data_IF_334165947855
#
_entry.id   IF_334165947855
#
_cell.length_a   1.000
_cell.length_b   1.000
_cell.length_c   1.000
_cell.angle_alpha   90.00
_cell.angle_beta   90.00
_cell.angle_gamma   90.00
#
_symmetry.space_group_name_H-M   'P 1'
#
loop_
_entity.id
_entity.type
_entity.pdbx_description
1 polymer ?
#
# COMPACT_ATOMS: atom_id res chain seq x y z
N UNK A 1 -1.54 -15.18 -20.71
CA UNK A 1 -2.04 -13.72 -20.81
C UNK A 1 -3.61 -14.19 -21.63
N UNK A 2 -3.39 -14.79 -22.93
CA UNK A 2 -4.70 -15.06 -23.67
C UNK A 2 -5.90 -15.63 -23.21
N UNK A 3 -5.42 -16.84 -22.21
CA UNK A 3 -6.79 -17.47 -21.51
C UNK A 3 -7.39 -16.87 -20.36
N UNK A 4 -6.84 -15.79 -19.97
CA UNK A 4 -7.12 -14.96 -18.83
C UNK A 4 -8.13 -13.78 -19.50
N UNK A 5 -7.96 -13.37 -20.44
CA UNK A 5 -8.70 -12.26 -21.41
C UNK A 5 -10.32 -13.46 -21.60
N UNK A 6 -9.44 -14.24 -22.64
CA UNK A 6 -10.97 -15.11 -22.82
C UNK A 6 -12.42 -15.49 -22.19
N UNK A 7 -11.41 -15.35 -20.34
CA UNK A 7 -12.34 -15.59 -19.69
C UNK A 7 -13.52 -13.72 -18.86
N UNK A 8 -12.92 -13.09 -19.72
CA UNK A 8 -13.84 -11.60 -19.75
C UNK A 8 -12.52 -10.77 -18.96
N UNK A 9 -11.55 -11.19 -18.39
CA UNK A 9 -10.63 -10.35 -17.28
C UNK A 9 -9.74 -9.15 -18.23
N UNK A 10 -9.87 -7.95 -18.16
CA UNK A 10 -8.83 -7.14 -18.90
C UNK A 10 -7.27 -7.52 -18.02
N UNK A 11 -6.80 -7.43 -18.55
CA UNK A 11 -5.02 -7.95 -18.26
C UNK A 11 -3.96 -6.66 -18.61
N UNK A 12 -2.96 -6.15 -17.84
CA UNK A 12 -2.64 -5.15 -17.97
C UNK A 12 -1.15 -5.67 -17.22
N UNK A 13 0.20 -5.62 -18.53
CA UNK A 13 1.31 -5.49 -18.56
C UNK A 13 1.96 -4.32 -17.82
N UNK A 14 2.53 -4.62 -16.62
CA UNK A 14 2.97 -3.06 -15.70
C UNK A 14 4.34 -3.61 -15.16
N UNK A 15 5.57 -3.62 -16.06
CA UNK A 15 6.70 -4.01 -15.60
C UNK A 15 7.31 -5.10 -16.54
N UNK A 16 8.80 -6.04 -16.16
CA UNK A 16 9.40 -6.89 -16.52
C UNK A 16 10.13 -7.89 -15.40
N UNK A 17 9.55 -8.88 -15.19
CA UNK A 17 9.79 -10.13 -14.38
C UNK A 17 8.84 -9.84 -13.10
N UNK A 18 8.77 -8.54 -12.66
CA UNK A 18 7.86 -8.38 -11.79
C UNK A 18 6.99 -7.08 -11.78
N UNK A 19 5.60 -6.88 -11.35
CA UNK A 19 4.79 -5.84 -11.26
C UNK A 19 6.04 -4.17 -10.85
N UNK A 20 5.92 -3.27 -11.97
CA UNK A 20 6.23 -2.05 -11.86
C UNK A 20 4.97 -1.42 -11.17
N UNK A 21 5.14 -1.33 -9.49
CA UNK A 21 3.68 -0.87 -9.27
C UNK A 21 3.66 0.84 -9.57
N UNK A 22 4.42 1.89 -9.76
CA UNK A 22 4.30 3.07 -10.19
C UNK A 22 3.86 3.08 -11.20
N UNK A 23 4.72 2.65 -12.42
CA UNK A 23 3.71 2.32 -13.90
C UNK A 23 2.27 1.99 -13.47
N UNK A 24 1.86 0.90 -12.81
CA UNK A 24 0.57 0.17 -12.93
C UNK A 24 -0.61 1.52 -12.29
N UNK A 25 -0.01 2.28 -10.81
CA UNK A 25 -0.74 3.43 -10.83
C UNK A 25 -0.86 4.34 -11.76
N UNK A 26 -0.02 4.48 -12.72
CA UNK A 26 -0.28 5.57 -13.47
C UNK A 26 -1.34 5.14 -14.65
N UNK A 27 -0.78 3.65 -15.05
CA UNK A 27 -2.46 3.30 -15.98
C UNK A 27 -3.26 3.01 -15.59
N UNK A 28 -3.72 3.01 -14.03
CA UNK A 28 -5.35 2.70 -13.88
C UNK A 28 -5.38 4.45 -13.12
N UNK A 29 -4.28 4.93 -13.03
CA UNK A 29 -5.17 6.52 -13.48
C UNK A 29 -5.31 7.34 -14.43
N UNK A 30 -4.24 6.91 -15.89
CA UNK A 30 -4.38 7.42 -17.04
C UNK A 30 -5.51 6.94 -18.18
N UNK A 31 -5.77 5.27 -17.84
CA UNK A 31 -6.56 4.48 -18.88
C UNK A 31 -7.78 4.01 -18.15
N UNK A 32 -7.97 3.75 -16.82
CA UNK A 32 -9.43 3.55 -16.57
C UNK A 32 -9.62 4.59 -15.41
N UNK A 33 -8.88 5.63 -15.12
CA UNK A 33 -9.71 6.99 -14.34
C UNK A 33 -10.20 6.79 -13.11
N UNK A 34 -9.26 6.01 -12.50
CA UNK A 34 -8.98 5.23 -11.06
C UNK A 34 -8.52 6.57 -10.38
N UNK A 35 -9.19 7.41 -9.43
CA UNK A 35 -8.58 8.26 -8.90
C UNK A 35 -8.71 8.11 -7.19
N UNK A 36 -9.36 6.86 -6.53
CA UNK A 36 -8.99 6.70 -5.09
C UNK A 36 -8.85 4.79 -5.53
N UNK A 37 -7.91 4.13 -4.80
CA UNK A 37 -7.98 2.95 -4.86
C UNK A 37 -7.73 2.49 -3.40
N UNK A 38 -8.06 1.29 -2.88
CA UNK A 38 -8.00 1.00 -1.64
C UNK A 38 -7.33 -0.64 -1.65
N UNK A 39 -6.28 -0.79 -1.16
CA UNK A 39 -5.48 -1.98 -0.85
C UNK A 39 -5.30 -2.52 0.53
N UNK A 40 -5.63 -4.14 0.04
CA UNK A 40 -5.84 -4.42 1.51
C UNK A 40 -4.96 -5.27 1.47
N UNK A 41 -3.50 -5.40 1.53
CA UNK A 41 -2.52 -6.44 1.39
C UNK A 41 -2.13 -6.85 0.41
N UNK A 42 -1.41 -8.36 0.79
CA UNK A 42 -0.73 -8.65 1.95
C UNK A 42 0.43 -7.97 2.23
N UNK A 43 1.22 -8.33 2.92
CA UNK A 43 2.16 -7.86 4.10
C UNK A 43 3.39 -7.08 2.82
N UNK A 44 4.01 -8.31 1.62
CA UNK A 44 4.48 -7.70 0.96
C UNK A 44 4.20 -6.43 -0.17
N UNK A 45 3.19 -6.50 -0.45
CA UNK A 45 2.32 -5.42 -1.23
C UNK A 45 2.55 -4.54 -0.63
N UNK A 46 2.08 -4.62 1.20
CA UNK A 46 2.08 -3.19 1.55
C UNK A 46 3.52 -2.52 1.81
N UNK A 47 4.11 -2.92 1.75
CA UNK A 47 5.82 -2.89 2.11
C UNK A 47 5.96 -1.94 0.45
N UNK A 48 5.86 -2.97 -0.74
CA UNK A 48 5.89 -1.89 -1.71
C UNK A 48 5.33 -1.10 -2.31
N UNK A 49 4.17 -0.81 -1.72
CA UNK A 49 3.08 0.35 -2.30
C UNK A 49 3.52 1.93 -1.47
N UNK A 50 3.58 1.15 0.53
CA UNK A 50 4.33 2.66 0.85
C UNK A 50 6.09 2.94 1.01
N UNK A 51 6.93 1.96 0.60
CA UNK A 51 8.38 2.26 0.04
C UNK A 51 8.28 3.11 -1.18
N UNK A 52 7.38 2.66 -1.98
CA UNK A 52 7.34 3.53 -3.36
C UNK A 52 6.45 5.25 -3.31
N UNK A 53 6.03 5.32 -1.93
CA UNK A 53 5.33 6.50 -1.86
C UNK A 53 4.13 6.39 -2.46
N UNK A 54 3.63 4.98 -2.22
CA UNK A 54 1.78 5.31 -3.28
C UNK A 54 0.81 5.20 -1.91
N UNK A 55 0.78 5.17 -1.12
CA UNK A 55 0.05 5.13 0.43
C UNK A 55 -0.10 7.07 1.04
N UNK A 56 -1.43 7.02 0.93
CA UNK A 56 -1.67 8.71 1.45
C UNK A 56 -2.27 8.01 2.68
N UNK A 57 -3.28 7.59 2.94
CA UNK A 57 -3.79 7.07 3.94
C UNK A 57 -3.40 5.91 4.64
N UNK A 58 -3.87 5.56 5.84
CA UNK A 58 -3.31 3.90 6.72
C UNK A 58 -4.74 3.73 7.34
N UNK A 59 -5.31 2.79 7.24
CA UNK A 59 -6.80 2.21 8.26
C UNK A 59 -6.61 1.11 8.79
N UNK A 60 -6.45 0.94 10.35
CA UNK A 60 -6.18 0.04 11.10
C UNK A 60 -7.55 -0.89 11.88
N UNK A 61 -7.78 -2.05 11.13
CA UNK A 61 -8.79 -2.07 12.20
C UNK A 61 -8.17 -3.34 13.60
N UNK A 62 -8.31 -2.83 14.75
CA UNK A 62 -7.57 -3.58 15.63
C UNK A 62 -8.92 -4.56 16.20
N UNK A 63 -8.63 -5.51 16.43
CA UNK A 63 -9.90 -6.87 16.78
C UNK A 63 -8.97 -7.25 18.30
N UNK A 64 -10.31 -7.12 19.30
CA UNK A 64 -9.60 -7.47 20.60
C UNK A 64 -9.70 -9.35 20.75
N UNK A 65 -8.44 -9.68 20.54
CA UNK A 65 -7.52 -11.00 19.57
C UNK A 65 -6.27 -10.75 20.15
N UNK A 66 -5.76 -11.77 20.60
CA UNK A 66 -3.97 -12.37 20.63
C UNK A 66 -4.30 -13.39 19.80
N UNK A 67 -3.26 -13.82 18.46
CA UNK A 67 -2.92 -14.26 17.67
C UNK A 67 -1.55 -15.08 18.19
N UNK A 68 -0.43 -14.30 18.45
CA UNK A 68 0.73 -14.78 18.35
C UNK A 68 1.79 -15.43 17.83
N UNK A 69 2.74 -15.79 17.80
CA UNK A 69 3.34 -16.92 16.77
C UNK A 69 4.59 -15.66 16.11
N UNK A 70 5.74 -16.21 15.85
CA UNK A 70 6.80 -15.30 15.19
C UNK A 70 6.75 -15.92 13.47
N UNK A 71 5.80 -16.60 12.85
CA UNK A 71 5.90 -16.81 11.75
C UNK A 71 4.83 -15.80 11.37
N UNK A 72 3.79 -15.55 12.34
CA UNK A 72 2.59 -15.22 11.92
C UNK A 72 3.04 -13.57 11.06
N UNK A 73 2.54 -13.39 9.84
CA UNK A 73 2.82 -12.24 9.41
C UNK A 73 2.18 -10.70 9.79
N UNK A 74 3.11 -10.50 9.64
CA UNK A 74 2.97 -8.42 10.17
C UNK A 74 2.22 -7.71 9.40
N UNK A 75 1.80 -6.44 9.00
CA UNK A 75 0.93 -5.64 9.05
C UNK A 75 1.70 -5.41 7.59
N UNK A 76 2.86 -5.43 7.64
CA UNK A 76 3.93 -4.46 6.66
C UNK A 76 5.18 -5.51 6.63
N UNK A 77 5.30 -6.11 5.27
CA UNK A 77 6.76 -6.76 5.46
C UNK A 77 7.75 -6.71 4.94
N UNK A 78 9.10 -6.84 4.54
CA UNK A 78 9.67 -6.51 3.77
C UNK A 78 11.32 -6.28 4.09
N UNK A 79 12.06 -5.69 4.19
CA UNK A 79 13.23 -5.24 4.67
C UNK A 79 13.11 -4.95 5.74
N UNK A 80 14.59 -5.41 6.87
CA UNK A 80 14.71 -4.73 7.64
C UNK A 80 14.97 -2.97 7.78
N UNK A 81 14.59 -2.35 8.94
CA UNK A 81 14.96 -0.81 8.65
C UNK A 81 16.38 -1.09 9.98
N UNK A 82 17.57 0.09 9.52
CA UNK A 82 18.21 0.29 10.26
C UNK A 82 18.09 1.25 11.47
N UNK A 83 17.84 2.32 10.86
CA UNK A 83 17.39 3.47 11.23
C UNK A 83 16.72 4.13 11.30
N UNK A 84 15.76 4.98 12.77
CA UNK A 84 14.69 5.66 12.37
C UNK A 84 13.97 6.77 11.41
N UNK A 85 15.67 6.97 10.27
CA UNK A 85 15.18 7.81 9.46
C UNK A 85 14.61 6.68 8.50
N UNK A 86 14.35 5.63 7.80
CA UNK A 86 13.68 5.17 7.69
C UNK A 86 12.45 4.72 7.82
N UNK A 87 11.63 5.23 8.87
CA UNK A 87 10.60 5.00 9.40
C UNK A 87 9.62 5.57 8.75
N UNK A 88 8.77 5.22 8.27
CA UNK A 88 7.08 5.82 7.89
C UNK A 88 6.63 6.50 9.17
N UNK A 89 6.49 7.36 9.02
CA UNK A 89 5.68 8.22 9.59
C UNK A 89 4.20 8.41 9.69
N UNK A 90 3.80 7.80 10.89
CA UNK A 90 1.89 8.51 10.83
C UNK A 90 1.66 9.48 11.42
N UNK A 91 0.58 10.05 11.23
CA UNK A 91 -0.10 11.26 11.68
C UNK A 91 -1.98 10.52 12.19
N UNK A 92 -1.83 10.54 13.51
CA UNK A 92 -3.42 10.03 13.58
C UNK A 92 -4.26 11.35 12.96
N UNK A 93 -5.96 10.91 12.55
CA UNK A 93 -6.67 11.59 11.91
C UNK A 93 -7.44 11.58 12.43
N UNK A 94 -8.05 10.57 12.92
CA UNK A 94 -9.62 9.95 13.09
C UNK A 94 -9.23 8.22 13.87
N UNK A 95 -10.27 8.34 15.11
CA UNK A 95 -10.35 6.98 15.70
C UNK A 95 -11.84 6.67 15.94
N UNK A 96 -12.61 5.58 15.80
CA UNK A 96 -13.75 5.04 16.74
C UNK A 96 -13.99 3.74 16.35
N UNK A 97 -15.17 3.38 17.36
CA UNK A 97 -15.43 2.11 17.56
C UNK A 97 -16.37 1.47 16.57
N UNK A 98 -16.01 0.76 15.71
CA UNK A 98 -17.23 -0.05 15.06
C UNK A 98 -17.64 -1.69 15.71
N UNK A 99 -18.45 -1.73 16.58
CA UNK A 99 -18.55 -2.59 17.54
C UNK A 99 -17.70 -3.08 18.38
N UNK A 100 -17.36 -3.94 18.82
CA UNK A 100 -15.84 -4.29 19.43
C UNK A 100 -14.67 -3.81 18.91
N UNK A 101 -14.73 -3.53 18.07
CA UNK A 101 -13.15 -3.21 17.53
C UNK A 101 -12.51 -1.71 17.28
N UNK A 102 -11.57 -1.47 17.38
CA UNK A 102 -11.15 -0.25 17.42
C UNK A 102 -10.68 0.26 15.73
N UNK A 103 -11.17 0.68 15.18
CA UNK A 103 -10.83 1.77 14.07
C UNK A 103 -10.22 2.88 14.16
N UNK A 104 -8.77 2.82 13.33
CA UNK A 104 -7.88 4.04 13.41
C UNK A 104 -7.68 4.44 12.12
N UNK A 105 -7.55 6.05 11.73
CA UNK A 105 -7.45 6.57 10.57
C UNK A 105 -6.01 7.06 10.74
N UNK A 106 -5.30 7.19 9.87
CA UNK A 106 -3.60 7.40 9.50
C UNK A 106 -3.68 8.69 8.33
N UNK A 107 -2.73 9.76 8.49
CA UNK A 107 -1.65 10.32 6.99
C UNK A 107 -0.93 9.84 7.26
N UNK A 108 -0.46 9.14 5.93
CA UNK A 108 1.20 8.93 5.91
C UNK A 108 2.20 9.99 5.63
N UNK A 109 2.98 10.40 6.36
CA UNK A 109 4.11 10.98 6.16
C UNK A 109 5.54 10.76 5.66
N UNK A 110 6.15 11.48 4.01
CA UNK A 110 6.92 10.80 3.53
C UNK A 110 7.81 12.85 4.08
N UNK A 111 9.54 12.22 4.07
CA UNK A 111 9.95 13.60 4.41
C UNK A 111 9.97 14.07 3.17
N UNK A 112 10.17 15.13 2.47
CA UNK A 112 10.37 16.14 1.55
C UNK A 112 12.02 15.84 1.06
N UNK A 113 12.06 15.87 -0.23
CA UNK A 113 13.53 15.90 -1.44
C UNK A 113 14.18 14.40 -0.90
N UNK A 114 13.20 13.61 -0.94
CA UNK A 114 14.09 11.65 -1.28
C UNK A 114 12.83 11.70 -2.58
N UNK A 115 12.95 12.24 -3.60
CA UNK A 115 12.85 11.72 -4.81
C UNK A 115 14.08 11.35 -5.81
N UNK A 116 14.54 10.11 -5.65
CA UNK A 116 15.29 10.03 -7.05
C UNK A 116 13.97 10.13 -8.39
N UNK A 117 14.33 10.94 -8.79
CA UNK A 117 13.44 11.50 -9.93
C UNK A 117 12.61 9.82 -10.98
N UNK A 118 11.23 10.38 -10.27
CA UNK A 118 10.48 9.34 -11.40
C UNK A 118 8.77 10.11 -11.37
N UNK A 119 8.18 10.61 -12.69
CA UNK A 119 7.20 11.50 -12.06
C UNK A 119 5.57 10.01 -12.36
N UNK A 120 5.43 10.32 -10.69
CA UNK A 120 3.82 9.12 -10.65
C UNK A 120 3.37 9.68 -9.25
N UNK A 121 3.34 10.67 -8.93
CA UNK A 121 2.64 11.22 -7.51
C UNK A 121 1.70 11.69 -7.91
N UNK A 122 0.57 10.61 -7.66
CA UNK A 122 -0.87 11.29 -7.63
C UNK A 122 -1.36 12.19 -6.43
N UNK A 123 -0.99 12.97 -6.31
CA UNK A 123 -2.22 14.15 -5.84
C UNK A 123 -3.53 14.16 -6.31
#
# INVERSE_FOLDING_TARGET
>A
VDAIRKRGAEVVCAGQGHVHLPTLMRILRTRYGVRKLMIEGGPTLNWHMLHHRLVDEIRLIHLPFIVGGADTPSLVGGMHIETEEEMIRLVLKDHYLCGTNLVTEYTVLYPPGQLKDEPGRIS
#
